data_IF_761012739228
#
_entry.id   IF_761012739228
#
_cell.length_a   1.000
_cell.length_b   1.000
_cell.length_c   1.000
_cell.angle_alpha   90.00
_cell.angle_beta   90.00
_cell.angle_gamma   90.00
#
_symmetry.space_group_name_H-M   'P 1'
#
loop_
_entity.id
_entity.type
_entity.pdbx_description
1 polymer ?
#
# COMPACT_ATOMS: atom_id res chain seq x y z
N UNK A 1 -38.74 -33.90 -27.55
CA UNK A 1 -39.20 -33.06 -27.17
C UNK A 1 -38.38 -33.11 -25.86
N UNK A 2 -38.73 -34.18 -24.77
CA UNK A 2 -38.04 -34.34 -23.41
C UNK A 2 -36.62 -33.99 -23.19
N UNK A 3 -35.73 -34.01 -24.19
CA UNK A 3 -34.54 -34.01 -24.37
C UNK A 3 -33.86 -32.75 -24.50
N UNK A 4 -34.80 -31.48 -24.96
CA UNK A 4 -34.43 -30.25 -24.94
C UNK A 4 -34.68 -29.43 -23.82
N UNK A 5 -35.11 -30.14 -23.19
CA UNK A 5 -36.06 -29.28 -22.19
C UNK A 5 -34.91 -29.60 -20.85
N UNK A 6 -34.47 -30.95 -20.49
CA UNK A 6 -33.26 -31.05 -19.70
C UNK A 6 -31.71 -30.13 -19.72
N UNK A 7 -31.75 -29.90 -21.49
CA UNK A 7 -30.36 -29.48 -21.55
C UNK A 7 -30.68 -27.76 -21.08
N UNK A 8 -31.99 -27.54 -21.05
CA UNK A 8 -32.33 -26.10 -21.19
C UNK A 8 -31.93 -26.05 -19.31
N UNK A 9 -32.31 -27.14 -18.44
CA UNK A 9 -32.58 -27.00 -17.47
C UNK A 9 -31.31 -26.87 -16.66
N UNK A 10 -30.44 -28.03 -17.20
CA UNK A 10 -28.81 -27.91 -16.87
C UNK A 10 -27.95 -26.79 -17.21
N UNK A 11 -28.31 -26.42 -18.32
CA UNK A 11 -27.82 -24.81 -18.41
C UNK A 11 -28.04 -23.90 -17.84
N UNK A 12 -29.49 -23.73 -17.67
CA UNK A 12 -29.64 -22.55 -16.22
C UNK A 12 -29.16 -23.03 -14.99
N UNK A 13 -28.71 -24.21 -14.60
CA UNK A 13 -28.24 -24.50 -13.43
C UNK A 13 -26.60 -24.19 -13.12
N UNK A 14 -25.70 -24.43 -14.94
CA UNK A 14 -24.39 -23.86 -14.37
C UNK A 14 -24.34 -22.20 -14.54
N UNK A 15 -25.30 -21.40 -14.83
CA UNK A 15 -25.20 -20.10 -14.79
C UNK A 15 -25.50 -19.15 -13.81
N UNK A 16 -26.03 -19.81 -12.55
CA UNK A 16 -26.41 -19.79 -10.96
C UNK A 16 -25.21 -20.16 -10.10
N UNK A 17 -24.45 -21.10 -10.78
CA UNK A 17 -22.88 -21.29 -9.14
C UNK A 17 -22.54 -20.45 -9.26
N UNK A 18 -21.59 -19.54 -9.91
CA UNK A 18 -20.74 -18.44 -9.67
C UNK A 18 -20.99 -17.44 -8.80
N UNK A 19 -22.47 -17.09 -9.02
CA UNK A 19 -23.15 -16.04 -8.38
C UNK A 19 -23.34 -16.17 -6.67
N UNK A 20 -23.56 -17.80 -6.49
CA UNK A 20 -23.76 -18.03 -4.86
C UNK A 20 -22.31 -18.01 -4.33
N UNK A 21 -21.68 -18.66 -4.88
CA UNK A 21 -20.55 -18.95 -4.91
C UNK A 21 -19.36 -17.70 -3.75
N UNK A 22 -19.43 -16.49 -5.15
CA UNK A 22 -18.91 -14.92 -4.85
C UNK A 22 -19.35 -14.59 -3.18
N UNK A 23 -20.75 -14.70 -3.54
CA UNK A 23 -21.54 -14.43 -2.07
C UNK A 23 -21.38 -14.73 -0.90
N UNK A 24 -21.23 -15.85 -0.74
CA UNK A 24 -20.80 -16.95 0.35
C UNK A 24 -19.08 -16.44 1.02
N UNK A 25 -18.43 -16.08 0.05
CA UNK A 25 -16.79 -15.91 0.01
C UNK A 25 -16.71 -14.40 0.44
N UNK A 26 -17.83 -13.61 -0.04
CA UNK A 26 -18.06 -11.99 0.74
C UNK A 26 -18.48 -11.89 2.20
N UNK A 27 -19.59 -12.70 2.66
CA UNK A 27 -19.94 -12.92 3.51
C UNK A 27 -18.90 -13.44 4.98
N UNK A 28 -17.99 -14.11 4.37
CA UNK A 28 -16.82 -15.22 5.00
C UNK A 28 -15.96 -14.06 5.48
N UNK A 29 -14.97 -13.13 4.27
CA UNK A 29 -14.29 -12.41 4.56
C UNK A 29 -15.10 -11.30 5.56
N UNK A 30 -15.96 -10.56 5.07
CA UNK A 30 -16.68 -9.31 6.13
C UNK A 30 -16.58 -9.95 7.75
N UNK A 31 -17.02 -11.27 7.81
CA UNK A 31 -17.25 -11.95 9.31
C UNK A 31 -15.78 -11.75 9.94
N UNK A 32 -14.52 -12.24 8.92
CA UNK A 32 -13.46 -12.42 9.39
C UNK A 32 -13.06 -11.18 9.54
N UNK A 33 -13.29 -9.78 8.78
CA UNK A 33 -12.55 -8.70 9.20
C UNK A 33 -13.48 -8.25 10.78
N UNK A 34 -15.11 -8.37 10.75
CA UNK A 34 -15.65 -8.43 12.08
C UNK A 34 -14.68 -8.90 13.16
N UNK A 35 -14.58 -9.42 13.13
CA UNK A 35 -13.59 -10.53 13.81
C UNK A 35 -12.30 -9.78 14.36
N UNK A 36 -11.42 -9.19 13.41
CA UNK A 36 -10.29 -8.70 13.69
C UNK A 36 -10.50 -7.14 14.11
N UNK A 37 -11.39 -7.03 13.73
CA UNK A 37 -11.86 -5.33 14.10
C UNK A 37 -11.89 -5.32 15.46
N UNK A 38 -12.84 -6.44 15.92
CA UNK A 38 -13.28 -6.64 17.49
C UNK A 38 -11.83 -7.04 18.40
N UNK A 39 -11.02 -7.25 17.63
CA UNK A 39 -9.88 -7.96 18.52
C UNK A 39 -8.53 -6.79 17.71
N UNK A 40 -8.63 -5.59 17.46
CA UNK A 40 -7.58 -5.11 17.44
C UNK A 40 -6.70 -4.21 18.25
N UNK A 41 -7.09 -4.30 19.72
CA UNK A 41 -6.59 -4.29 20.57
C UNK A 41 -5.56 -5.41 20.82
N UNK A 42 -5.46 -6.63 20.53
CA UNK A 42 -4.26 -7.46 20.84
C UNK A 42 -3.56 -7.11 19.42
N UNK A 43 -3.79 -6.56 18.01
CA UNK A 43 -3.13 -6.15 17.31
C UNK A 43 -1.96 -5.04 17.68
N UNK A 44 -2.82 -4.46 18.00
CA UNK A 44 -2.30 -2.77 19.10
C UNK A 44 -0.88 -3.22 20.08
N UNK A 45 -1.64 -4.59 20.50
CA UNK A 45 -0.31 -4.75 21.79
C UNK A 45 0.85 -5.85 21.31
N UNK A 46 0.80 -6.28 20.42
CA UNK A 46 1.80 -7.37 19.54
C UNK A 46 2.61 -5.60 18.78
N UNK A 47 1.87 -4.83 18.04
CA UNK A 47 2.46 -3.42 17.59
C UNK A 47 3.34 -3.13 18.48
N UNK A 48 3.04 -2.84 19.87
CA UNK A 48 3.79 -2.51 20.99
C UNK A 48 4.45 -2.71 21.57
N UNK A 49 4.78 -4.51 21.91
CA UNK A 49 5.87 -5.19 22.14
C UNK A 49 6.63 -5.23 20.71
N UNK A 50 6.96 -5.38 19.67
CA UNK A 50 7.46 -5.16 18.49
C UNK A 50 8.44 -3.67 18.92
N UNK A 51 7.48 -2.54 19.49
CA UNK A 51 8.53 -1.14 18.89
C UNK A 51 8.98 -1.18 20.60
N UNK A 52 8.50 -1.48 22.02
CA UNK A 52 9.21 -1.73 22.71
C UNK A 52 10.89 -2.65 23.11
N UNK A 53 10.43 -3.99 22.05
CA UNK A 53 11.81 -4.34 21.79
C UNK A 53 12.95 -4.30 20.79
N UNK A 54 12.48 -2.96 19.96
CA UNK A 54 13.37 -2.43 19.11
C UNK A 54 13.96 -1.22 20.16
N UNK A 55 13.43 -0.13 20.67
CA UNK A 55 14.22 0.32 21.62
C UNK A 55 14.53 0.01 22.66
N UNK A 56 14.20 -1.49 23.65
CA UNK A 56 15.63 -1.82 24.33
C UNK A 56 16.81 -2.31 23.50
N UNK A 57 16.97 -2.72 22.44
CA UNK A 57 17.93 -2.84 21.51
C UNK A 57 18.68 -1.75 20.99
N UNK A 58 18.34 -0.48 20.36
CA UNK A 58 18.80 0.63 20.55
C UNK A 58 19.52 1.20 21.65
N UNK A 59 18.80 1.15 23.21
CA UNK A 59 19.25 1.70 24.33
C UNK A 59 20.52 0.71 24.24
N UNK A 60 20.71 -0.48 24.32
CA UNK A 60 21.60 -1.57 24.92
C UNK A 60 23.09 -1.46 24.17
N UNK A 61 22.79 -0.98 22.59
CA UNK A 61 23.63 -1.01 21.27
C UNK A 61 24.48 0.18 21.51
N UNK A 62 25.96 -0.03 21.12
CA UNK A 62 27.30 0.49 21.03
C UNK A 62 27.45 0.48 20.17
N UNK A 63 27.34 0.00 19.29
CA UNK A 63 27.73 0.47 17.83
C UNK A 63 26.62 1.25 17.13
N UNK A 64 27.56 2.70 16.25
CA UNK A 64 26.82 3.67 15.47
C UNK A 64 26.30 3.10 14.71
N UNK A 65 26.27 1.73 14.18
CA UNK A 65 25.88 1.48 12.73
C UNK A 65 24.77 0.69 12.81
N UNK A 66 24.35 -0.25 14.13
CA UNK A 66 23.62 -1.25 14.56
C UNK A 66 22.56 0.41 15.33
N UNK A 67 22.61 1.82 15.82
CA UNK A 67 21.61 2.24 16.39
C UNK A 67 21.07 2.91 14.59
N UNK A 68 22.13 3.11 13.70
CA UNK A 68 21.48 3.72 12.83
C UNK A 68 20.23 2.66 12.25
N UNK A 69 20.79 1.75 11.58
CA UNK A 69 19.85 0.70 11.48
C UNK A 69 18.55 0.53 12.37
N UNK A 70 18.65 0.23 13.85
CA UNK A 70 17.59 0.15 14.40
C UNK A 70 16.84 1.35 14.52
N UNK A 71 17.32 2.48 14.67
CA UNK A 71 16.54 4.08 14.12
C UNK A 71 15.30 4.18 12.65
N UNK A 72 16.37 3.38 11.68
CA UNK A 72 15.56 2.65 10.62
C UNK A 72 14.54 1.86 11.06
N UNK A 73 14.52 0.79 11.89
CA UNK A 73 13.90 0.03 11.85
C UNK A 73 12.29 0.37 12.73
N UNK A 74 12.67 1.44 13.61
CA UNK A 74 11.73 2.16 14.53
C UNK A 74 11.09 3.16 13.55
N UNK A 75 11.59 4.08 12.83
CA UNK A 75 10.90 4.33 11.92
C UNK A 75 9.90 3.88 11.01
N UNK A 76 10.11 2.28 10.43
CA UNK A 76 9.37 1.64 9.83
C UNK A 76 8.25 1.45 10.39
N UNK A 77 8.87 1.21 11.89
CA UNK A 77 7.66 0.92 12.48
C UNK A 77 6.72 1.93 13.01
N UNK A 78 6.75 2.80 13.18
CA UNK A 78 6.18 3.84 13.67
C UNK A 78 5.29 4.92 11.88
N UNK A 79 6.41 4.85 11.06
CA UNK A 79 5.48 5.68 10.02
C UNK A 79 3.90 5.63 9.43
N UNK A 80 3.14 4.30 9.96
CA UNK A 80 2.11 4.60 9.63
C UNK A 80 1.14 4.42 10.57
N UNK A 81 2.36 4.25 11.79
CA UNK A 81 1.12 3.66 13.23
C UNK A 81 1.41 4.72 13.91
N UNK A 82 2.46 5.98 13.78
CA UNK A 82 2.48 7.24 14.77
C UNK A 82 3.94 7.82 14.31
N UNK A 83 3.35 9.01 13.05
CA UNK A 83 4.21 9.49 12.67
C UNK A 83 5.02 10.80 12.89
N UNK A 84 4.50 11.26 14.25
CA UNK A 84 5.78 12.18 15.25
C UNK A 84 6.44 11.45 15.40
N UNK A 85 6.37 10.00 16.26
CA UNK A 85 7.45 9.40 16.99
C UNK A 85 8.10 8.43 15.17
N UNK A 86 7.91 8.19 14.04
CA UNK A 86 8.54 8.29 12.72
C UNK A 86 9.92 9.41 12.72
N UNK A 87 8.69 10.64 13.08
CA UNK A 87 9.98 11.88 12.66
C UNK A 87 11.41 11.41 13.51
N UNK A 88 11.04 11.61 15.13
CA UNK A 88 11.60 11.72 15.74
C UNK A 88 12.49 10.67 15.48
N UNK A 89 12.77 9.61 15.37
CA UNK A 89 13.91 8.41 14.56
C UNK A 89 14.77 8.75 13.61
N UNK A 90 13.95 9.61 12.95
CA UNK A 90 15.12 9.76 11.56
C UNK A 90 15.71 11.30 12.03
N UNK A 91 15.30 12.28 12.77
CA UNK A 91 16.13 13.10 14.06
C UNK A 91 17.39 11.73 14.46
N UNK A 92 17.08 10.84 14.82
CA UNK A 92 17.89 9.87 15.48
C UNK A 92 19.04 9.43 14.72
N UNK A 93 18.56 8.97 13.14
CA UNK A 93 19.32 8.58 12.55
C UNK A 93 20.52 9.95 11.82
N UNK A 94 19.80 11.37 11.64
CA UNK A 94 20.60 12.48 11.41
C UNK A 94 21.78 12.41 11.94
N UNK A 95 21.40 12.46 13.76
CA UNK A 95 22.62 12.80 14.62
C UNK A 95 23.81 11.78 14.59
N UNK A 96 23.39 10.33 14.19
CA UNK A 96 24.43 9.06 14.26
C UNK A 96 25.16 9.80 12.48
N UNK A 97 24.73 10.45 11.83
CA UNK A 97 25.59 10.36 10.47
C UNK A 97 26.55 11.08 10.51
N UNK A 98 27.25 11.99 11.28
CA UNK A 98 28.69 12.45 11.51
C UNK A 98 29.83 11.27 12.01
N UNK A 99 29.23 10.32 12.88
CA UNK A 99 29.70 9.00 13.30
C UNK A 99 29.58 7.74 12.65
N UNK A 100 29.58 8.11 11.21
CA UNK A 100 29.57 7.04 10.76
C UNK A 100 30.46 7.30 9.59
N UNK A 101 30.91 8.03 8.86
CA UNK A 101 31.52 8.49 7.90
C UNK A 101 30.74 8.02 6.74
N UNK A 102 29.75 7.64 6.69
CA UNK A 102 28.90 7.62 5.50
C UNK A 102 27.84 8.72 4.62
N UNK A 103 28.51 9.48 4.38
CA UNK A 103 27.96 10.67 3.77
C UNK A 103 26.52 10.53 2.73
N UNK A 104 26.77 9.18 1.92
CA UNK A 104 25.55 8.99 0.86
C UNK A 104 24.21 8.82 1.93
N UNK A 105 24.48 8.21 3.22
CA UNK A 105 23.03 7.80 3.83
C UNK A 105 22.75 9.07 4.14
N UNK A 106 22.65 10.49 4.27
CA UNK A 106 22.34 11.11 4.06
C UNK A 106 21.12 11.56 3.45
N UNK A 107 20.83 11.19 2.25
CA UNK A 107 19.77 11.16 0.88
C UNK A 107 18.72 10.26 1.47
N UNK A 108 18.99 9.24 1.52
CA UNK A 108 18.07 7.98 2.42
C UNK A 108 17.38 8.92 3.73
N UNK A 109 18.00 9.51 4.70
CA UNK A 109 17.38 10.48 5.97
C UNK A 109 16.29 11.17 4.84
N UNK A 110 16.92 12.15 3.91
CA UNK A 110 16.13 13.36 3.32
C UNK A 110 14.77 12.73 2.99
N UNK A 111 15.01 11.47 2.08
CA UNK A 111 13.90 10.66 1.52
C UNK A 111 12.63 10.11 2.40
N UNK A 112 13.31 9.28 3.68
CA UNK A 112 12.61 9.19 4.77
C UNK A 112 11.87 10.15 5.37
N UNK A 113 12.78 11.41 5.46
CA UNK A 113 11.98 12.77 5.67
C UNK A 113 10.57 13.39 5.02
N UNK A 114 10.83 13.04 3.72
CA UNK A 114 9.60 13.23 2.79
C UNK A 114 8.69 12.30 2.99
N UNK A 115 8.58 11.16 3.21
CA UNK A 115 7.94 10.14 3.21
C UNK A 115 6.96 10.73 4.35
N UNK A 116 7.79 10.85 5.71
CA UNK A 116 7.07 10.41 6.76
C UNK A 116 5.99 12.29 6.65
N UNK A 117 6.68 13.40 6.19
CA UNK A 117 5.83 14.49 6.15
C UNK A 117 4.57 14.00 4.78
N UNK A 118 4.78 13.31 4.02
CA UNK A 118 3.81 13.45 3.36
C UNK A 118 2.65 12.54 3.99
N UNK A 119 3.07 11.50 4.76
CA UNK A 119 2.09 10.75 5.56
C UNK A 119 1.61 11.47 5.99
N UNK A 120 1.76 12.66 6.89
CA UNK A 120 1.53 13.62 7.84
C UNK A 120 0.33 14.70 7.33
N UNK A 121 0.57 14.66 5.50
CA UNK A 121 -0.33 15.62 4.99
C UNK A 121 0.48 16.98 4.58
N UNK A 122 1.78 17.05 5.20
CA UNK A 122 2.79 18.06 4.72
C UNK A 122 3.32 18.02 3.48
N UNK A 123 2.55 17.99 2.56
CA UNK A 123 2.51 17.87 1.10
C UNK A 123 4.35 18.88 0.72
N UNK A 124 3.51 20.23 0.70
CA UNK A 124 4.84 20.39 0.63
C UNK A 124 6.41 20.92 0.98
N UNK A 125 6.05 20.54 2.79
CA UNK A 125 7.22 20.10 3.12
C UNK A 125 8.23 18.89 2.44
N UNK A 126 7.20 17.77 2.26
CA UNK A 126 7.94 16.50 1.45
C UNK A 126 8.33 17.13 0.16
N UNK A 127 7.76 17.45 -0.40
CA UNK A 127 7.91 18.14 -2.00
C UNK A 127 9.43 18.65 -1.51
N UNK A 128 9.68 19.78 -0.92
CA UNK A 128 10.79 20.08 -0.62
C UNK A 128 11.96 19.34 -0.09
N UNK A 129 11.86 18.35 0.63
CA UNK A 129 12.83 17.37 0.97
C UNK A 129 13.18 16.83 -0.29
N UNK A 130 12.18 16.42 -1.20
CA UNK A 130 12.19 15.71 -1.76
C UNK A 130 13.13 16.38 -3.28
N UNK A 131 13.26 17.61 -3.70
CA UNK A 131 13.57 18.19 -4.40
C UNK A 131 15.06 18.55 -4.31
N UNK A 132 15.38 18.65 -2.52
CA UNK A 132 17.01 18.99 -2.24
C UNK A 132 18.15 17.53 -2.66
N UNK A 133 16.99 16.37 -2.86
CA UNK A 133 18.10 15.02 -3.71
C UNK A 133 18.68 15.13 -4.78
N UNK A 134 19.70 14.78 -5.34
CA UNK A 134 19.86 15.11 -6.58
C UNK A 134 20.03 13.13 -7.11
N UNK A 135 18.83 12.78 -8.06
CA UNK A 135 18.98 11.21 -8.39
C UNK A 135 20.51 10.91 -8.85
N UNK A 136 21.07 11.94 -9.61
CA UNK A 136 22.39 10.93 -9.81
C UNK A 136 23.16 10.65 -9.41
N UNK A 137 23.01 11.14 -7.73
CA UNK A 137 24.15 10.86 -6.58
C UNK A 137 23.73 9.40 -5.82
N UNK A 138 22.08 8.94 -6.12
CA UNK A 138 21.53 7.84 -5.57
C UNK A 138 22.20 6.67 -6.19
N UNK A 139 22.58 5.65 -4.64
CA UNK A 139 23.08 4.34 -5.53
C UNK A 139 21.25 3.39 -6.06
N UNK A 140 21.26 2.63 -6.59
CA UNK A 140 19.65 2.07 -7.19
C UNK A 140 19.25 1.54 -6.32
N UNK A 141 19.18 0.98 -4.97
CA UNK A 141 17.89 1.18 -3.96
C UNK A 141 17.43 2.16 -3.63
N UNK A 142 18.39 2.90 -3.32
CA UNK A 142 18.29 4.30 -2.98
C UNK A 142 17.44 5.55 -3.88
N UNK A 143 17.66 5.01 -5.18
CA UNK A 143 16.74 5.49 -6.32
C UNK A 143 15.67 4.96 -6.80
N UNK A 144 15.39 3.81 -6.15
CA UNK A 144 13.99 3.13 -6.49
C UNK A 144 13.22 3.50 -5.00
N UNK A 145 13.64 3.68 -4.37
CA UNK A 145 13.20 4.40 -2.86
C UNK A 145 12.73 6.01 -3.29
N UNK A 146 13.75 6.74 -4.11
CA UNK A 146 13.36 7.82 -3.92
C UNK A 146 12.03 7.79 -5.03
N UNK A 147 12.05 7.19 -5.90
CA UNK A 147 10.99 7.44 -7.05
C UNK A 147 9.85 6.73 -6.16
N UNK A 148 9.77 5.55 -5.52
CA UNK A 148 8.68 5.53 -4.64
C UNK A 148 8.38 6.10 -4.13
N UNK A 149 8.90 7.04 -3.14
CA UNK A 149 8.34 8.08 -2.33
C UNK A 149 7.99 9.43 -3.65
N UNK A 150 8.28 9.57 -4.22
CA UNK A 150 7.84 10.88 -5.42
C UNK A 150 6.06 10.09 -6.29
N UNK A 151 5.91 8.33 -6.53
CA UNK A 151 4.88 8.11 -6.73
C UNK A 151 3.65 8.20 -5.61
N UNK A 152 3.94 7.74 -4.32
CA UNK A 152 3.24 8.10 -2.81
C UNK A 152 2.57 9.63 -2.91
N UNK A 153 3.94 10.40 -3.18
CA UNK A 153 3.52 12.05 -2.90
C UNK A 153 2.44 12.42 -4.15
N UNK A 154 2.90 11.97 -5.28
CA UNK A 154 2.17 12.66 -6.45
C UNK A 154 0.45 11.94 -6.17
N UNK A 155 0.33 10.86 -5.66
CA UNK A 155 -0.64 10.00 -5.60
C UNK A 155 -1.70 10.70 -4.38
N UNK A 156 -0.88 11.07 -3.59
CA UNK A 156 -2.11 11.68 -1.97
C UNK A 156 -2.11 13.04 -2.62
N UNK A 157 -1.15 13.55 -3.32
CA UNK A 157 -1.97 15.17 -3.68
C UNK A 157 -2.89 14.93 -4.65
N UNK A 158 -2.83 13.59 -5.63
CA UNK A 158 -4.55 13.78 -6.75
C UNK A 158 -5.07 13.10 -6.09
N UNK A 159 -4.90 12.56 -5.01
CA UNK A 159 -6.50 12.39 -3.64
C UNK A 159 -7.17 13.20 -3.08
N UNK A 160 -6.49 14.27 -2.89
CA UNK A 160 -6.66 15.69 -2.30
C UNK A 160 -7.03 16.88 -2.98
N UNK A 161 -6.60 16.40 -4.39
CA UNK A 161 -7.24 17.74 -5.09
C UNK A 161 -8.50 17.25 -5.90
N UNK A 162 -9.54 18.53 -5.40
CA UNK A 162 -10.69 18.74 -6.54
C UNK A 162 -10.91 19.22 -7.53
N UNK A 163 -9.88 19.54 -8.01
CA UNK A 163 -10.09 20.23 -9.23
C UNK A 163 -9.39 19.05 -10.31
N UNK A 164 -10.63 18.72 -11.35
CA UNK A 164 -9.99 17.76 -12.04
C UNK A 164 -8.78 17.70 -13.35
N UNK A 165 -8.86 18.82 -13.57
CA UNK A 165 -7.54 18.80 -14.26
C UNK A 165 -6.48 18.99 -13.74
N UNK A 166 -6.06 19.22 -12.62
CA UNK A 166 -5.19 19.09 -11.24
C UNK A 166 -4.67 17.96 -11.25
N UNK A 167 -5.65 17.26 -10.92
CA UNK A 167 -5.59 15.45 -10.65
C UNK A 167 -5.44 14.69 -11.97
N UNK A 168 -5.60 14.93 -13.05
CA UNK A 168 -5.14 14.20 -13.96
C UNK A 168 -3.57 14.34 -14.47
N UNK A 169 -3.18 16.24 -14.05
CA UNK A 169 -1.87 15.65 -14.10
C UNK A 169 -0.98 15.72 -12.81
N UNK A 170 -1.15 15.38 -11.71
CA UNK A 170 -0.53 14.57 -10.46
C UNK A 170 -0.81 12.85 -11.00
N UNK A 171 -1.76 12.32 -11.53
CA UNK A 171 -2.27 11.47 -11.81
C UNK A 171 -0.77 10.88 -12.88
N UNK A 172 -1.06 11.46 -14.05
CA UNK A 172 0.37 11.55 -15.04
C UNK A 172 1.77 11.12 -14.36
N UNK A 173 1.95 12.28 -13.39
CA UNK A 173 3.45 12.35 -12.57
C UNK A 173 3.34 10.94 -12.07
N UNK A 174 2.29 10.42 -11.49
CA UNK A 174 2.43 9.12 -10.86
C UNK A 174 2.43 8.39 -11.85
N UNK A 175 2.09 8.02 -12.62
CA UNK A 175 2.13 7.36 -13.58
C UNK A 175 3.93 6.93 -14.28
N UNK A 176 4.26 8.42 -14.38
CA UNK A 176 5.43 8.76 -14.81
C UNK A 176 6.78 7.93 -13.69
N UNK A 177 6.23 8.20 -12.49
CA UNK A 177 7.10 7.65 -11.53
C UNK A 177 7.18 6.30 -11.41
N UNK A 178 6.24 5.06 -11.84
CA UNK A 178 5.97 3.97 -11.75
C UNK A 178 6.85 3.12 -13.19
N UNK A 179 7.08 4.17 -14.27
CA UNK A 179 7.97 3.67 -15.15
C UNK A 179 9.47 3.86 -14.53
N UNK A 180 9.57 5.23 -13.80
CA UNK A 180 10.99 4.97 -13.25
C UNK A 180 11.68 4.10 -12.07
N UNK A 181 10.54 3.20 -11.53
CA UNK A 181 10.56 2.60 -10.46
C UNK A 181 10.73 0.84 -10.95
N UNK A 182 10.08 1.01 -12.45
CA UNK A 182 10.49 -0.18 -13.16
C UNK A 182 11.79 -0.58 -13.75
N UNK A 183 12.67 0.65 -14.37
CA UNK A 183 14.14 0.73 -14.49
C UNK A 183 14.86 0.68 -13.59
N UNK A 184 14.30 1.49 -12.32
CA UNK A 184 15.45 1.58 -11.59
C UNK A 184 15.46 -0.14 -9.88
N UNK A 185 14.37 -0.62 -10.55
CA UNK A 185 14.27 -1.74 -9.34
C UNK A 185 14.43 -3.31 -10.33
N UNK A 186 15.11 -3.82 -9.45
CA UNK A 186 15.45 -5.09 -9.77
C UNK A 186 14.03 -6.29 -9.70
N UNK A 187 14.22 -7.53 -10.52
CA UNK A 187 12.90 -8.12 -9.71
C UNK A 187 12.48 -8.23 -9.11
N UNK A 188 11.45 -8.06 -8.08
CA UNK A 188 11.03 -8.54 -6.84
C UNK A 188 9.53 -8.14 -6.71
N UNK A 189 8.93 -8.78 -6.02
CA UNK A 189 7.01 -8.48 -5.41
C UNK A 189 6.89 -6.79 -5.60
N UNK A 190 7.37 -6.28 -5.39
CA UNK A 190 7.05 -4.66 -5.58
C UNK A 190 7.05 -4.08 -6.99
N UNK A 191 8.26 -4.92 -7.39
CA UNK A 191 8.36 -3.95 -9.06
C UNK A 191 6.92 -4.93 -9.62
N UNK A 192 6.90 -6.62 -9.27
CA UNK A 192 5.97 -6.92 -10.49
C UNK A 192 4.29 -6.36 -9.69
N UNK A 193 4.25 -5.73 -8.76
CA UNK A 193 3.09 -4.89 -8.42
C UNK A 193 2.64 -3.58 -8.96
N UNK A 194 3.72 -3.13 -8.94
CA UNK A 194 4.12 -1.66 -10.44
C UNK A 194 3.69 -2.14 -11.30
N UNK A 195 4.48 -3.29 -11.96
CA UNK A 195 4.63 -3.32 -13.20
C UNK A 195 2.71 -4.20 -13.66
N UNK A 196 2.05 -4.48 -12.74
CA UNK A 196 0.18 -5.17 -12.36
C UNK A 196 -0.22 -3.73 -12.90
N UNK A 197 -0.15 -2.80 -11.68
CA UNK A 197 -0.63 -1.42 -11.80
C UNK A 197 -0.62 -0.49 -13.50
N UNK A 198 0.72 -0.77 -13.93
CA UNK A 198 0.87 -0.19 -15.18
C UNK A 198 -0.12 -1.18 -16.08
N UNK A 199 0.15 -2.74 -16.04
CA UNK A 199 -1.20 -2.93 -17.10
C UNK A 199 -2.50 -2.78 -16.82
N UNK A 200 -2.86 -2.85 -15.54
CA UNK A 200 -5.07 -1.90 -14.92
C UNK A 200 -4.50 -0.60 -16.10
N UNK A 201 -3.96 0.37 -15.81
CA UNK A 201 -3.72 1.69 -16.11
C UNK A 201 -4.21 1.74 -17.94
N UNK A 202 -3.17 0.76 -18.11
CA UNK A 202 -3.38 0.73 -20.16
C UNK A 202 -4.54 -0.31 -20.24
N UNK A 203 -5.62 -0.96 -19.48
CA UNK A 203 -6.96 -1.60 -20.00
C UNK A 203 -6.67 -2.68 -19.79
N UNK A 204 -5.40 -3.31 -19.42
CA UNK A 204 -5.00 -4.89 -19.98
C UNK A 204 -5.59 -5.30 -18.49
N UNK A 205 -6.31 -5.29 -17.93
CA UNK A 205 -7.07 -6.33 -16.89
C UNK A 205 -6.86 -7.38 -16.60
N UNK A 206 -7.06 -8.12 -17.15
CA UNK A 206 -6.95 -9.51 -17.30
C UNK A 206 -5.44 -9.88 -17.09
N UNK A 207 -4.58 -9.41 -17.81
CA UNK A 207 -3.12 -9.53 -17.60
C UNK A 207 -2.41 -8.83 -16.24
N UNK A 208 -2.99 -8.11 -15.60
CA UNK A 208 -2.48 -7.63 -14.40
C UNK A 208 -3.23 -9.10 -13.34
N UNK A 209 -4.52 -9.20 -13.34
CA UNK A 209 -5.09 -10.50 -12.62
C UNK A 209 -4.28 -11.33 -12.64
N UNK A 210 -3.75 -11.63 -13.79
CA UNK A 210 -2.80 -12.66 -13.98
C UNK A 210 -1.93 -12.70 -12.84
N UNK A 211 -0.99 -11.50 -12.97
CA UNK A 211 0.26 -11.89 -12.48
C UNK A 211 0.05 -11.06 -11.10
N UNK A 212 -0.85 -10.88 -10.55
CA UNK A 212 -1.02 -10.74 -9.28
C UNK A 212 -1.61 -11.88 -8.36
N UNK A 213 -2.40 -12.55 -9.17
CA UNK A 213 -2.85 -14.21 -8.14
C UNK A 213 -1.41 -15.25 -8.54
N UNK A 214 -0.43 -14.91 -9.63
CA UNK A 214 0.27 -15.79 -9.54
C UNK A 214 1.64 -15.31 -7.93
N UNK A 215 1.43 -13.81 -8.28
CA UNK A 215 2.07 -13.40 -7.29
C UNK A 215 1.75 -13.32 -5.98
N UNK A 216 0.72 -13.35 -5.70
CA UNK A 216 -0.13 -13.65 -3.93
C UNK A 216 0.00 -14.75 -3.74
N UNK A 217 0.62 -16.57 -4.65
CA UNK A 217 0.55 -17.73 -4.27
C UNK A 217 2.25 -18.02 -4.11
N UNK A 218 3.19 -17.09 -4.83
CA UNK A 218 4.92 -16.95 -3.95
C UNK A 218 4.78 -16.05 -2.53
N UNK A 219 3.66 -14.80 -2.70
CA UNK A 219 4.91 -14.11 -1.53
C UNK A 219 4.33 -14.39 -0.15
N UNK A 220 4.68 -14.97 0.69
CA UNK A 220 4.53 -15.36 2.24
C UNK A 220 4.60 -13.47 3.01
N UNK A 221 5.16 -12.66 2.68
CA UNK A 221 4.69 -11.55 3.68
C UNK A 221 3.43 -10.73 3.63
N UNK A 222 3.12 -11.03 4.75
CA UNK A 222 1.33 -10.53 4.68
C UNK A 222 1.61 -9.59 4.57
N UNK A 223 2.62 -8.41 4.76
CA UNK A 223 2.21 -6.88 4.35
C UNK A 223 2.34 -6.46 2.96
N UNK A 224 2.86 -7.44 2.12
CA UNK A 224 3.22 -7.25 0.52
C UNK A 224 2.03 -7.58 0.22
N UNK A 225 1.51 -9.14 0.70
CA UNK A 225 0.18 -9.76 0.51
C UNK A 225 -1.18 -8.25 0.49
N UNK A 226 -0.91 -7.58 1.61
CA UNK A 226 -1.82 -6.56 1.60
C UNK A 226 -1.85 -5.26 0.53
N UNK A 227 -0.61 -5.16 0.08
CA UNK A 227 -0.36 -4.18 -1.43
C UNK A 227 -1.10 -5.08 -2.77
N UNK A 228 -0.94 -6.44 -2.72
CA UNK A 228 -1.30 -7.04 -3.74
C UNK A 228 -3.05 -7.27 -3.98
N UNK A 229 -3.21 -7.76 -2.25
CA UNK A 229 -4.76 -7.41 -2.10
C UNK A 229 -5.56 -6.15 -3.00
N UNK A 230 -5.05 -4.97 -2.25
CA UNK A 230 -5.18 -3.66 -2.89
C UNK A 230 -5.50 -3.75 -4.21
N UNK A 231 -4.27 -4.06 -5.23
CA UNK A 231 -4.01 -3.75 -6.59
C UNK A 231 -4.90 -4.88 -7.70
N UNK A 232 -5.44 -5.98 -6.20
CA UNK A 232 -6.61 -6.61 -7.07
C UNK A 232 -8.10 -6.43 -7.45
N UNK A 233 -7.97 -5.57 -5.90
CA UNK A 233 -9.29 -4.53 -6.04
C UNK A 233 -9.12 -3.70 -6.69
N UNK A 234 -8.34 -3.22 -6.96
CA UNK A 234 -8.44 -1.83 -8.61
C UNK A 234 -9.00 -2.62 -10.06
N UNK A 235 -8.06 -3.61 -9.80
CA UNK A 235 -8.16 -4.71 -11.24
C UNK A 235 -9.79 -4.43 -11.36
N UNK A 236 -10.50 -5.85 -10.45
CA UNK A 236 -11.47 -5.83 -9.91
C UNK A 236 -13.09 -4.64 -10.49
N UNK A 237 -12.59 -3.48 -10.09
CA UNK A 237 -13.45 -2.67 -9.94
C UNK A 237 -13.00 -1.75 -11.42
N UNK A 238 -12.09 -1.46 -12.03
CA UNK A 238 -11.62 -1.22 -13.33
C UNK A 238 -12.58 -2.36 -14.10
N UNK A 239 -12.90 -3.59 -14.08
CA UNK A 239 -13.23 -4.77 -14.67
C UNK A 239 -14.99 -5.18 -14.42
N UNK A 240 -15.92 -3.95 -13.37
CA UNK A 240 -17.17 -4.27 -12.75
C UNK A 240 -17.39 -4.73 -11.73
N UNK A 241 -16.51 -6.00 -11.78
CA UNK A 241 -17.02 -6.82 -10.58
C UNK A 241 -16.97 -6.47 -9.22
N UNK A 242 -17.80 -5.92 -8.77
CA UNK A 242 -18.28 -5.24 -7.42
C UNK A 242 -17.90 -6.16 -6.64
N UNK A 243 -18.26 -7.65 -6.70
CA UNK A 243 -18.26 -8.77 -5.40
C UNK A 243 -16.59 -9.18 -4.94
N UNK A 244 -16.22 -9.13 -6.21
CA UNK A 244 -14.11 -9.39 -6.10
C UNK A 244 -13.86 -8.05 -5.41
N UNK A 245 -14.11 -7.27 -6.01
CA UNK A 245 -13.47 -5.78 -5.16
C UNK A 245 -13.56 -5.97 -3.82
N UNK A 246 -15.11 -6.05 -3.15
CA UNK A 246 -14.97 -6.05 -2.10
C UNK A 246 -14.54 -7.21 -1.06
N UNK A 247 -14.14 -7.92 -1.95
CA UNK A 247 -13.29 -9.16 -1.41
C UNK A 247 -12.02 -9.04 -0.85
N UNK A 248 -11.50 -7.88 -2.13
CA UNK A 248 -10.07 -8.15 -1.84
C UNK A 248 -9.87 -6.37 -0.77
N UNK A 249 -10.98 -5.48 -0.98
CA UNK A 249 -11.27 -4.61 0.12
C UNK A 249 -10.86 -5.22 1.15
N UNK A 250 -11.45 -5.93 1.49
CA UNK A 250 -11.85 -7.19 2.83
C UNK A 250 -10.45 -7.01 3.56
N UNK A 251 -9.59 -7.90 2.41
CA UNK A 251 -8.22 -8.57 2.70
C UNK A 251 -7.74 -7.92 3.16
N UNK A 252 -7.37 -6.50 2.28
CA UNK A 252 -6.56 -5.69 2.53
C UNK A 252 -6.90 -4.96 4.19
N UNK A 253 -7.81 -4.49 4.32
CA UNK A 253 -8.25 -3.72 5.37
C UNK A 253 -8.22 -5.16 6.76
N UNK A 254 -8.37 -6.37 6.72
CA UNK A 254 -7.53 -7.26 7.88
C UNK A 254 -6.22 -7.43 7.89
N UNK A 255 -5.50 -7.20 6.96
CA UNK A 255 -4.23 -6.97 7.09
C UNK A 255 -3.59 -5.83 7.45
N UNK A 256 -4.03 -4.64 7.03
CA UNK A 256 -3.88 -3.14 7.26
C UNK A 256 -3.56 -3.05 9.18
N UNK A 257 -4.88 -3.52 9.73
CA UNK A 257 -5.43 -4.12 11.22
C UNK A 257 -4.40 -4.76 11.98
N UNK A 258 -4.11 -5.75 11.23
CA UNK A 258 -3.18 -6.83 11.94
C UNK A 258 -2.03 -6.19 12.05
N UNK A 259 -1.39 -5.21 10.89
CA UNK A 259 -0.36 -4.76 10.51
C UNK A 259 0.11 -3.46 11.50
N UNK A 260 -1.34 -2.91 12.25
CA UNK A 260 -1.55 -1.88 13.31
C UNK A 260 -1.58 -0.69 12.21
N UNK A 261 -1.79 -0.67 11.32
CA UNK A 261 -1.44 0.22 10.29
C UNK A 261 -2.86 1.14 10.43
N UNK A 262 -2.67 2.51 11.17
CA UNK A 262 -3.95 3.21 11.56
C UNK A 262 -3.85 4.10 10.02
N UNK A 263 -3.15 4.34 9.12
CA UNK A 263 -3.51 5.55 8.27
C UNK A 263 -4.35 4.92 6.92
N UNK A 264 -3.83 3.89 6.55
CA UNK A 264 -5.32 3.73 5.28
C UNK A 264 -6.93 2.89 5.63
N UNK A 265 -6.98 3.16 6.80
CA UNK A 265 -8.40 3.26 7.36
C UNK A 265 -8.87 4.32 7.37
N UNK A 266 -8.39 5.76 7.49
CA UNK A 266 -8.48 6.76 7.65
C UNK A 266 -8.23 7.81 6.11
N UNK A 267 -7.60 6.73 5.41
CA UNK A 267 -7.16 7.62 4.15
C UNK A 267 -7.95 6.94 3.03
N UNK A 268 -8.82 5.53 2.70
CA UNK A 268 -9.09 5.15 2.13
C UNK A 268 -10.94 5.10 2.49
N UNK A 269 -11.52 5.91 1.63
CA UNK A 269 -12.82 6.04 1.87
C UNK A 269 -13.39 4.49 2.01
N UNK A 270 -14.37 4.63 3.12
CA UNK A 270 -14.89 2.77 3.29
C UNK A 270 -15.35 2.50 2.39
N UNK A 271 -15.60 1.31 2.75
CA UNK A 271 -16.34 0.37 1.34
C UNK A 271 -17.91 1.22 1.39
N UNK A 272 -18.29 1.31 2.61
CA UNK A 272 -19.81 2.11 2.43
C UNK A 272 -19.74 3.42 2.22
N UNK A 273 -19.17 3.95 2.25
CA UNK A 273 -18.77 5.31 1.40
C UNK A 273 -18.86 5.78 0.15
N UNK A 274 -17.86 4.21 -0.50
CA UNK A 274 -18.04 4.06 -2.00
C UNK A 274 -19.15 3.83 -2.47
N UNK A 275 -20.30 2.57 -1.60
CA UNK A 275 -21.06 2.31 -2.04
C UNK A 275 -22.55 3.59 -1.82
N UNK A 276 -22.15 4.87 -1.24
CA UNK A 276 -23.19 5.51 -1.00
C UNK A 276 -22.91 6.50 -2.20
N UNK A 277 -21.73 7.19 -2.17
CA UNK A 277 -21.45 7.83 -3.53
C UNK A 277 -21.94 7.15 -4.88
N UNK A 278 -22.08 6.23 -5.03
CA UNK A 278 -22.66 5.42 -6.36
C UNK A 278 -23.93 5.40 -6.67
N UNK A 279 -25.07 5.67 -5.06
CA UNK A 279 -26.62 5.87 -5.16
C UNK A 279 -26.83 7.38 -6.07
N UNK A 280 -27.48 7.11 -6.97
CA UNK A 280 -28.23 8.29 -7.82
C UNK A 280 -28.93 9.24 -6.75
N UNK A 281 -28.24 10.17 -6.27
CA UNK A 281 -29.09 11.57 -5.64
C UNK A 281 -30.69 11.13 -6.26
N UNK A 282 -31.52 10.97 -5.47
CA UNK A 282 -32.63 10.82 -5.17
C UNK A 282 -33.16 12.53 -5.56
N UNK A 283 -33.82 12.58 -6.43
CA UNK A 283 -34.30 13.88 -6.56
C UNK A 283 -35.66 14.12 -5.73
#
# INVERSE_FOLDING_TARGET
>A
MKNVTYFFILFLLTLTTPLFADKNSNEEVLKRLDRVIDNKTACHVQKEKEIVDLKQRLHRSKDNREKYELCGSLFNAYLHYQADSALYYINGKMNLLPLLNHPELKNEIVINRAEVMGVMGMYNEALEQLERVDPLELERETLAYYYRTYRAYYGWVADYTTNDAEKVKYLKKTDAYRDSILIATDPCVDRSIVWAEKKIINGKVDSALVILSDLLKETPDERQKGYIYYTLSEAYDMRGDIQKEIYYLALTAITDLKSSIRCLLYTSPSPRDYAASRMPSSA
#
